data_IF_632001562156
#
_entry.id   IF_632001562156
#
_cell.length_a   1.000
_cell.length_b   1.000
_cell.length_c   1.000
_cell.angle_alpha   90.00
_cell.angle_beta   90.00
_cell.angle_gamma   90.00
#
_symmetry.space_group_name_H-M   'P 1'
#
loop_
_entity.id
_entity.type
_entity.pdbx_description
1 polymer ?
#
# COMPACT_ATOMS: atom_id res chain seq x y z
N UNK A 1 -13.57 38.01 28.56
CA UNK A 1 -12.40 37.45 28.30
C UNK A 1 -11.92 35.59 28.17
N UNK A 2 -12.93 34.95 29.40
CA UNK A 2 -12.15 33.77 29.40
C UNK A 2 -13.07 33.28 28.10
N UNK A 3 -13.80 33.78 27.58
CA UNK A 3 -14.81 32.91 26.58
C UNK A 3 -13.84 32.70 25.04
N UNK A 4 -12.77 33.79 24.80
CA UNK A 4 -11.98 33.98 23.97
C UNK A 4 -11.10 33.29 23.89
N UNK A 5 -10.59 32.69 24.89
CA UNK A 5 -9.24 31.69 25.55
C UNK A 5 -10.15 30.28 25.17
N UNK A 6 -10.78 29.98 25.09
CA UNK A 6 -11.30 28.63 25.01
C UNK A 6 -11.29 28.33 23.34
N UNK A 7 -12.35 29.15 23.32
CA UNK A 7 -12.49 29.67 21.08
C UNK A 7 -10.94 29.43 20.81
N UNK A 8 -9.61 29.59 21.07
CA UNK A 8 -8.52 29.45 20.64
C UNK A 8 -8.00 28.18 20.94
N UNK A 9 -7.98 27.69 22.52
CA UNK A 9 -7.63 25.95 22.41
C UNK A 9 -8.52 25.33 21.85
N UNK A 10 -9.82 25.16 21.47
CA UNK A 10 -10.38 24.15 20.39
C UNK A 10 -10.40 24.60 19.23
N UNK A 11 -9.74 25.47 18.41
CA UNK A 11 -9.26 25.92 17.43
C UNK A 11 -7.72 25.25 17.06
N UNK A 12 -6.61 25.10 18.52
CA UNK A 12 -5.68 24.54 17.95
C UNK A 12 -5.70 22.89 18.95
N UNK A 13 -6.67 22.56 19.04
CA UNK A 13 -7.19 21.48 19.20
C UNK A 13 -7.61 20.48 17.57
N UNK A 14 -8.87 21.56 17.10
CA UNK A 14 -9.16 21.12 15.79
C UNK A 14 -8.39 20.84 14.59
N UNK A 15 -7.03 22.32 14.39
CA UNK A 15 -6.30 22.22 13.58
C UNK A 15 -4.81 21.19 13.66
N UNK A 16 -4.69 20.58 15.42
CA UNK A 16 -3.88 19.66 15.80
C UNK A 16 -4.27 18.15 15.49
N UNK A 17 -5.77 17.97 15.73
CA UNK A 17 -6.51 16.87 15.42
C UNK A 17 -6.50 16.78 13.60
N UNK A 18 -7.34 18.03 12.91
CA UNK A 18 -6.59 17.69 11.13
C UNK A 18 -5.59 17.50 10.45
N UNK A 19 -4.38 17.94 11.21
CA UNK A 19 -3.05 17.63 10.80
C UNK A 19 -2.85 16.21 11.55
N UNK A 20 -3.14 15.60 12.32
CA UNK A 20 -2.86 14.39 12.83
C UNK A 20 -3.65 13.33 11.72
N UNK A 21 -4.50 13.62 10.75
CA UNK A 21 -5.26 12.77 10.18
C UNK A 21 -5.17 12.77 8.70
N UNK A 22 -4.57 13.29 7.82
CA UNK A 22 -3.78 13.48 6.75
C UNK A 22 -2.41 12.31 6.58
N UNK A 23 -3.13 11.34 6.16
CA UNK A 23 -2.49 9.94 5.38
C UNK A 23 -2.47 10.03 3.75
N UNK A 24 -1.25 10.27 3.20
CA UNK A 24 -1.69 9.86 1.56
C UNK A 24 -1.14 8.47 1.22
N UNK A 25 -2.07 8.19 0.51
CA UNK A 25 -1.64 6.90 -0.08
C UNK A 25 -1.01 7.01 -1.85
N UNK A 26 -0.54 6.04 -2.32
CA UNK A 26 0.03 6.59 -3.52
C UNK A 26 -0.35 4.57 -4.40
N UNK A 27 -1.13 4.63 -5.13
CA UNK A 27 -1.42 3.57 -6.07
C UNK A 27 -0.26 2.98 -7.16
N UNK A 28 0.37 1.85 -7.78
CA UNK A 28 1.13 1.86 -8.25
C UNK A 28 0.38 0.85 -9.39
N UNK A 29 0.33 0.88 -10.32
CA UNK A 29 -0.27 0.10 -11.29
C UNK A 29 0.91 -0.29 -12.32
N UNK A 30 1.29 -1.14 -12.12
CA UNK A 30 2.25 -1.89 -13.16
C UNK A 30 3.03 -3.35 -12.18
N UNK A 31 3.67 -3.69 -13.05
CA UNK A 31 4.34 -5.24 -12.84
C UNK A 31 5.88 -4.52 -12.01
N UNK A 32 6.63 -5.75 -11.39
CA UNK A 32 8.05 -5.80 -11.08
C UNK A 32 9.03 -6.88 -11.50
N UNK A 33 9.71 -6.80 -12.34
CA UNK A 33 9.89 -8.02 -12.94
C UNK A 33 11.54 -8.68 -12.07
N UNK A 34 11.56 -9.72 -11.54
CA UNK A 34 12.28 -10.27 -11.13
C UNK A 34 13.27 -11.65 -11.56
N UNK A 35 14.07 -12.51 -11.41
CA UNK A 35 14.73 -13.65 -11.83
C UNK A 35 13.90 -14.46 -11.48
N UNK A 36 13.71 -15.57 -12.62
CA UNK A 36 12.45 -16.61 -12.42
C UNK A 36 12.77 -17.40 -11.07
N UNK A 37 13.86 -17.75 -10.69
CA UNK A 37 14.22 -18.28 -9.31
C UNK A 37 13.70 -17.91 -8.25
N UNK A 38 12.91 -16.61 -8.03
CA UNK A 38 12.59 -16.00 -7.14
C UNK A 38 11.63 -16.16 -6.92
N UNK A 39 10.80 -16.43 -5.72
CA UNK A 39 9.35 -17.19 -4.94
C UNK A 39 8.69 -15.92 -5.36
N UNK A 40 7.04 -15.90 -4.91
CA UNK A 40 6.15 -14.34 -4.15
C UNK A 40 6.46 -14.26 -2.87
N UNK A 41 6.79 -15.38 -2.32
CA UNK A 41 7.24 -15.47 -0.36
C UNK A 41 8.50 -14.57 -0.15
N UNK A 42 9.48 -15.04 -1.24
CA UNK A 42 10.59 -13.83 -0.95
C UNK A 42 10.63 -12.96 -1.48
N UNK A 43 9.97 -12.85 -2.65
CA UNK A 43 10.30 -11.35 -3.38
C UNK A 43 8.63 -9.92 -1.84
N UNK A 44 7.74 -10.87 -1.58
CA UNK A 44 6.67 -10.36 -0.78
C UNK A 44 7.52 -9.88 0.45
N UNK A 45 8.31 -10.59 1.20
CA UNK A 45 9.19 -10.28 2.13
C UNK A 45 10.45 -9.03 2.03
N UNK A 46 10.55 -9.39 0.59
CA UNK A 46 11.85 -8.21 0.56
C UNK A 46 11.63 -6.91 0.30
N UNK A 47 10.23 -6.75 -0.55
CA UNK A 47 9.38 -5.53 -0.41
C UNK A 47 8.65 -5.13 0.74
N UNK A 48 8.28 -6.09 1.25
CA UNK A 48 7.70 -5.23 2.50
C UNK A 48 8.80 -4.99 3.49
N UNK A 49 10.09 -5.09 3.95
CA UNK A 49 10.78 -5.12 4.43
C UNK A 49 11.44 -3.99 4.04
N UNK A 50 11.27 -3.36 2.52
CA UNK A 50 12.05 -2.53 2.13
C UNK A 50 11.17 -0.71 1.93
N UNK A 51 9.72 -1.77 2.26
CA UNK A 51 8.76 -0.07 2.55
C UNK A 51 8.63 0.18 4.00
N UNK A 52 9.12 -0.68 4.51
CA UNK A 52 9.01 -0.87 6.36
C UNK A 52 10.00 0.03 6.73
N UNK A 53 11.50 -0.47 5.98
CA UNK A 53 12.21 0.20 6.47
C UNK A 53 12.47 2.05 6.21
N UNK A 54 11.37 2.53 5.20
CA UNK A 54 11.36 4.03 5.38
C UNK A 54 10.06 4.71 5.88
N UNK A 55 9.39 3.59 7.18
CA UNK A 55 8.52 3.91 8.27
C UNK A 55 7.28 4.14 7.46
N UNK A 56 6.88 3.47 5.83
CA UNK A 56 5.67 3.24 5.46
C UNK A 56 5.42 2.07 5.60
N UNK A 57 3.44 1.60 5.46
CA UNK A 57 3.00 0.40 5.21
C UNK A 57 2.60 0.52 4.36
N UNK A 58 2.80 -1.32 3.90
CA UNK A 58 1.90 -1.60 2.72
C UNK A 58 0.84 -2.27 3.22
N UNK A 59 -0.07 -1.74 2.29
CA UNK A 59 -1.98 -2.55 2.34
C UNK A 59 -2.38 -3.27 0.75
N UNK A 60 -2.39 -4.26 1.26
CA UNK A 60 -3.00 -5.19 0.28
C UNK A 60 -2.51 -6.29 -0.11
N UNK A 61 -2.35 -7.01 -1.23
CA UNK A 61 -2.04 -8.29 -1.45
C UNK A 61 -1.05 -7.52 -2.65
N UNK A 62 -0.18 -8.99 -2.77
CA UNK A 62 0.62 -9.53 -3.69
C UNK A 62 0.60 -10.68 -4.76
N UNK A 63 0.36 -10.98 -6.05
CA UNK A 63 -0.18 -11.81 -6.61
C UNK A 63 0.69 -12.19 -7.67
N UNK A 64 1.42 -13.23 -8.11
CA UNK A 64 2.66 -14.06 -8.91
C UNK A 64 1.39 -13.61 -10.32
N UNK A 65 2.19 -12.96 -11.47
CA UNK A 65 1.98 -13.41 -12.74
C UNK A 65 2.99 -14.02 -13.75
N UNK A 66 2.68 -15.07 -14.21
CA UNK A 66 3.48 -15.68 -15.23
C UNK A 66 2.69 -15.84 -16.66
N UNK A 67 3.34 -14.79 -17.55
CA UNK A 67 2.88 -15.35 -19.17
C UNK A 67 1.85 -14.20 -19.34
N UNK A 68 1.52 -13.03 -18.68
CA UNK A 68 0.61 -12.47 -18.48
C UNK A 68 -1.12 -13.33 -17.87
N UNK A 69 -0.97 -14.16 -17.30
CA UNK A 69 -1.77 -14.52 -16.51
C UNK A 69 -1.77 -14.30 -14.69
N UNK A 70 -2.47 -14.47 -13.78
CA UNK A 70 -2.33 -14.28 -12.59
C UNK A 70 -2.12 -16.04 -12.28
N UNK A 71 -1.15 -16.18 -11.30
CA UNK A 71 -1.30 -17.48 -10.78
C UNK A 71 -1.91 -17.64 -9.61
N UNK A 72 -2.77 -18.92 -9.53
CA UNK A 72 -3.59 -19.44 -8.24
C UNK A 72 -2.67 -20.07 -7.16
N UNK A 73 -3.32 -20.07 -6.17
CA UNK A 73 -2.65 -20.73 -4.63
C UNK A 73 -2.12 -22.37 -5.65
N UNK A 74 -3.19 -22.77 -6.28
CA UNK A 74 -2.54 -24.21 -6.30
C UNK A 74 -1.88 -24.56 -7.75
N UNK A 75 -0.98 -23.68 -8.18
CA UNK A 75 -0.13 -23.41 -9.11
C UNK A 75 -0.92 -23.27 -10.42
N UNK A 76 -2.84 -22.99 -10.78
CA UNK A 76 -3.00 -23.04 -11.83
C UNK A 76 -3.01 -21.27 -12.57
N UNK A 77 -3.33 -21.44 -13.96
CA UNK A 77 -3.38 -19.85 -14.41
C UNK A 77 -4.80 -19.70 -14.66
N UNK A 78 -4.98 -18.39 -13.59
CA UNK A 78 -6.09 -17.90 -13.73
C UNK A 78 -6.65 -17.00 -14.53
N UNK A 79 -7.24 -15.64 -14.33
CA UNK A 79 -7.37 -14.92 -15.65
C UNK A 79 -6.28 -14.04 -16.08
N UNK A 80 -6.56 -13.83 -17.53
CA UNK A 80 -5.36 -13.28 -17.83
C UNK A 80 -5.28 -11.70 -17.14
N UNK A 81 -4.08 -11.02 -17.40
CA UNK A 81 -3.95 -9.39 -16.83
C UNK A 81 -4.29 -8.71 -17.90
N UNK A 82 -4.40 -9.03 -18.98
CA UNK A 82 -4.71 -8.32 -20.23
C UNK A 82 -6.24 -8.81 -20.98
N UNK A 83 -7.28 -8.71 -20.08
CA UNK A 83 -8.69 -9.04 -20.42
C UNK A 83 -9.05 -7.13 -19.88
N UNK A 84 -8.54 -6.59 -20.94
CA UNK A 84 -9.84 -5.44 -21.20
C UNK A 84 -11.04 -6.31 -20.84
N UNK A 85 -11.79 -5.25 -20.08
CA UNK A 85 -12.99 -5.33 -19.92
C UNK A 85 -14.11 -5.47 -21.21
#
# INVERSE_FOLDING_TARGET
MHILSIALHVNIIEKLLKRRFMRKEFEINGCIEVQAEITEDEFSNAFIQFVESKGWSFGGGINEIQDGYYILPDGSKGKSVLEDE
#
